data_IF_999110263968
#
_entry.id   IF_999110263968
#
_cell.length_a   1.000
_cell.length_b   1.000
_cell.length_c   1.000
_cell.angle_alpha   90.00
_cell.angle_beta   90.00
_cell.angle_gamma   90.00
#
_symmetry.space_group_name_H-M   'P 1'
#
loop_
_entity.id
_entity.type
_entity.pdbx_description
1 polymer ?
#
# COMPACT_ATOMS: atom_id res chain seq x y z
N UNK A 1 -3.70 -11.89 16.49
CA UNK A 1 -3.19 -10.28 16.39
C UNK A 1 -4.58 -9.88 16.61
N UNK A 2 -4.36 -8.59 17.47
CA UNK A 2 -5.78 -7.75 17.25
C UNK A 2 -5.63 -7.12 15.62
N UNK A 3 -7.26 -7.09 15.67
CA UNK A 3 -7.64 -6.53 14.11
C UNK A 3 -7.22 -5.21 14.27
N UNK A 4 -5.93 -4.41 13.96
CA UNK A 4 -5.85 -3.45 13.73
C UNK A 4 -6.40 -2.83 12.96
N UNK A 5 -7.24 -3.10 11.96
CA UNK A 5 -7.73 -2.89 10.76
C UNK A 5 -8.66 -1.26 10.82
N UNK A 6 -9.26 -1.32 12.29
CA UNK A 6 -10.33 0.30 11.95
C UNK A 6 -9.61 1.29 13.14
N UNK A 7 -8.50 1.06 13.42
CA UNK A 7 -7.80 2.27 13.66
C UNK A 7 -7.32 3.80 13.30
N UNK A 8 -7.85 4.70 12.87
CA UNK A 8 -7.08 5.83 12.07
C UNK A 8 -5.84 5.90 12.67
N UNK A 9 -5.13 5.79 12.06
CA UNK A 9 -3.48 6.14 12.26
C UNK A 9 -2.64 5.20 12.11
N UNK A 10 -3.63 4.03 11.94
CA UNK A 10 -2.24 2.79 11.70
C UNK A 10 -2.57 2.30 10.06
N UNK A 11 -0.82 2.13 9.61
CA UNK A 11 -1.21 1.94 7.95
C UNK A 11 -2.02 0.19 7.64
N UNK A 12 -2.53 0.02 7.10
CA UNK A 12 -3.11 -1.13 6.74
C UNK A 12 -2.43 -2.15 6.54
N UNK A 13 -2.59 -3.35 6.57
CA UNK A 13 -1.60 -4.88 6.44
C UNK A 13 -0.77 -4.46 4.69
N UNK A 14 -1.80 -4.43 3.65
CA UNK A 14 -1.07 -3.95 2.41
C UNK A 14 -0.30 -2.63 2.37
N UNK A 15 -0.35 -1.79 3.07
CA UNK A 15 0.34 -0.90 2.82
C UNK A 15 1.76 -0.79 3.61
N UNK A 16 1.73 -1.37 5.00
CA UNK A 16 2.96 -2.19 5.91
C UNK A 16 3.49 -3.09 4.78
N UNK A 17 2.70 -4.41 3.88
CA UNK A 17 4.04 -4.96 3.80
C UNK A 17 4.40 -4.45 2.12
N UNK A 18 3.29 -3.62 1.60
CA UNK A 18 4.36 -2.72 0.29
C UNK A 18 5.67 -2.20 0.90
N UNK A 19 5.35 -1.54 1.79
CA UNK A 19 6.92 -0.92 2.50
C UNK A 19 8.11 -1.69 3.52
N UNK A 20 7.33 -2.69 3.98
CA UNK A 20 8.52 -3.58 4.58
C UNK A 20 8.91 -4.86 3.59
N UNK A 21 7.91 -5.57 3.21
CA UNK A 21 8.51 -6.64 2.39
C UNK A 21 9.10 -6.74 1.01
N UNK A 22 8.73 -5.67 -0.10
CA UNK A 22 8.98 -5.20 -1.29
C UNK A 22 9.71 -4.32 -1.70
N UNK A 23 10.24 -3.37 -0.57
CA UNK A 23 11.33 -2.78 -0.86
C UNK A 23 12.87 -3.17 -0.59
N UNK A 24 14.05 -3.47 -1.05
CA UNK A 24 15.23 -3.30 -1.13
C UNK A 24 15.59 -2.32 0.29
N UNK A 25 15.23 -1.08 0.06
CA UNK A 25 15.89 -0.63 1.80
C UNK A 25 14.96 -0.91 2.85
N UNK A 26 13.62 -1.45 2.69
CA UNK A 26 12.84 -1.90 3.78
C UNK A 26 13.93 -3.49 4.50
N UNK A 27 14.16 -4.15 3.22
CA UNK A 27 14.98 -5.11 4.42
C UNK A 27 16.06 -4.67 4.91
N UNK A 28 17.25 -3.73 4.26
CA UNK A 28 18.24 -2.48 5.00
C UNK A 28 17.76 -2.18 6.29
N UNK A 29 17.06 -1.92 6.38
CA UNK A 29 16.29 -1.18 7.91
C UNK A 29 16.12 -2.18 9.15
N UNK A 30 15.07 -3.33 8.72
CA UNK A 30 14.88 -4.43 9.23
C UNK A 30 15.70 -5.12 10.16
N UNK A 31 16.84 -5.23 8.91
CA UNK A 31 18.50 -5.45 9.25
C UNK A 31 19.38 -4.71 10.33
N UNK A 32 18.98 -3.29 9.68
CA UNK A 32 20.10 -2.38 11.03
C UNK A 32 19.07 -2.55 12.18
N UNK A 33 17.56 -2.35 12.35
CA UNK A 33 16.97 -2.42 13.78
C UNK A 33 16.88 -3.83 14.25
N UNK A 34 17.10 -4.67 13.34
CA UNK A 34 16.80 -6.53 14.30
C UNK A 34 18.75 -6.40 14.78
N UNK A 35 19.80 -5.62 13.86
CA UNK A 35 20.89 -5.79 14.60
C UNK A 35 21.23 -4.82 16.08
N UNK A 36 20.26 -3.94 16.25
CA UNK A 36 20.85 -3.11 17.23
C UNK A 36 19.96 -3.85 18.64
N UNK A 37 18.84 -5.35 18.36
CA UNK A 37 18.04 -6.00 19.49
C UNK A 37 18.80 -7.62 19.37
N UNK A 38 19.77 -7.61 18.74
CA UNK A 38 20.15 -9.07 18.26
C UNK A 38 20.15 -9.99 19.22
N UNK A 39 21.03 -9.43 20.89
CA UNK A 39 21.33 -10.37 21.48
C UNK A 39 19.76 -10.96 21.82
N UNK A 40 18.49 -10.41 22.01
CA UNK A 40 17.34 -11.19 22.02
C UNK A 40 16.61 -11.72 21.35
N UNK A 41 16.62 -11.31 19.96
CA UNK A 41 16.33 -11.54 19.08
C UNK A 41 17.55 -13.14 18.32
N UNK A 42 18.23 -13.24 18.91
CA UNK A 42 18.84 -14.64 19.11
C UNK A 42 18.20 -15.86 19.84
N UNK A 43 17.86 -15.63 20.93
CA UNK A 43 16.71 -16.10 21.68
C UNK A 43 15.66 -16.84 20.65
N UNK A 44 14.96 -16.32 20.14
CA UNK A 44 13.74 -16.08 20.11
C UNK A 44 13.94 -16.68 18.61
N UNK A 45 14.67 -16.50 17.88
CA UNK A 45 14.67 -16.44 16.01
C UNK A 45 15.78 -17.06 15.69
N UNK A 46 17.37 -17.41 16.61
CA UNK A 46 18.24 -18.22 16.26
C UNK A 46 18.24 -19.39 15.03
N UNK A 47 17.25 -20.46 15.86
CA UNK A 47 17.21 -21.55 15.16
C UNK A 47 16.43 -21.55 13.99
N UNK A 48 15.38 -20.91 13.39
CA UNK A 48 14.98 -20.68 12.30
C UNK A 48 15.82 -20.18 11.26
N UNK A 49 16.37 -18.66 12.20
CA UNK A 49 17.82 -18.29 11.09
C UNK A 49 18.80 -19.04 10.34
N UNK A 50 18.86 -19.98 11.66
CA UNK A 50 20.04 -21.09 11.04
C UNK A 50 19.45 -22.27 10.19
N UNK A 51 18.13 -22.96 10.47
CA UNK A 51 17.63 -23.56 9.53
C UNK A 51 17.58 -23.30 8.18
N UNK A 52 17.21 -21.92 8.32
CA UNK A 52 17.11 -21.01 6.63
C UNK A 52 18.43 -21.38 5.91
N UNK A 53 19.13 -20.35 6.66
CA UNK A 53 20.48 -20.43 6.68
C UNK A 53 20.63 -21.57 5.60
N UNK A 54 21.19 -22.80 6.25
CA UNK A 54 21.33 -23.98 5.84
C UNK A 54 20.50 -24.79 4.46
N UNK A 55 18.82 -24.48 4.29
CA UNK A 55 18.28 -24.91 3.63
C UNK A 55 18.68 -24.80 2.09
N UNK A 56 19.63 -26.09 1.62
CA UNK A 56 20.36 -26.68 0.71
C UNK A 56 18.91 -26.35 -0.97
N UNK A 57 17.72 -26.28 -0.83
CA UNK A 57 16.98 -26.34 -2.19
C UNK A 57 16.12 -25.20 -2.05
N UNK A 58 15.37 -24.25 -2.91
CA UNK A 58 14.08 -24.17 -2.95
C UNK A 58 13.15 -24.45 -2.12
N UNK A 59 12.47 -25.97 -2.59
CA UNK A 59 11.51 -26.86 -1.50
C UNK A 59 11.78 -26.54 0.33
N UNK A 60 13.10 -26.95 0.40
CA UNK A 60 13.12 -27.33 1.72
C UNK A 60 13.35 -25.84 2.51
N UNK A 61 13.62 -24.67 1.67
CA UNK A 61 13.30 -23.09 2.24
C UNK A 61 12.21 -22.48 2.04
N UNK A 62 10.80 -23.07 1.39
CA UNK A 62 9.66 -22.64 1.18
C UNK A 62 9.06 -23.39 2.44
N UNK A 63 9.29 -24.44 2.53
CA UNK A 63 8.79 -25.30 3.86
C UNK A 63 9.17 -24.49 5.20
N UNK A 64 10.29 -23.73 5.02
CA UNK A 64 10.39 -23.10 6.51
C UNK A 64 9.56 -21.28 6.44
N UNK A 65 8.54 -21.62 5.35
CA UNK A 65 8.24 -20.08 5.43
C UNK A 65 7.43 -19.93 6.98
N UNK A 66 6.43 -20.46 7.48
CA UNK A 66 5.92 -20.47 8.56
C UNK A 66 6.78 -19.92 9.44
N UNK A 67 8.21 -20.34 9.57
CA UNK A 67 9.01 -20.04 10.45
C UNK A 67 10.00 -18.90 10.53
N UNK A 68 9.61 -17.84 9.05
CA UNK A 68 10.27 -17.14 8.87
C UNK A 68 9.73 -15.48 9.15
N UNK A 69 9.48 -15.36 10.52
CA UNK A 69 9.49 -14.39 11.01
C UNK A 69 10.08 -13.66 12.08
N UNK A 70 9.55 -11.87 12.54
CA UNK A 70 10.34 -11.24 13.09
C UNK A 70 12.33 -11.27 12.03
N UNK A 71 13.07 -11.56 13.37
CA UNK A 71 14.61 -11.55 12.48
C UNK A 71 14.93 -12.81 11.21
N UNK A 72 14.32 -13.35 11.18
CA UNK A 72 14.14 -14.56 10.26
C UNK A 72 13.37 -14.45 9.06
N UNK A 73 12.62 -13.58 8.86
CA UNK A 73 11.99 -12.76 7.53
C UNK A 73 12.93 -12.54 6.52
N UNK A 74 14.35 -11.50 7.08
CA UNK A 74 15.22 -11.11 6.30
C UNK A 74 16.24 -12.69 5.90
N UNK A 75 16.37 -13.29 6.64
CA UNK A 75 17.06 -14.39 6.39
C UNK A 75 16.56 -14.83 5.11
N UNK A 76 14.81 -15.21 5.32
CA UNK A 76 14.47 -16.12 4.28
C UNK A 76 14.28 -15.35 2.72
N UNK A 77 14.03 -14.44 2.98
CA UNK A 77 13.88 -13.39 1.81
C UNK A 77 15.30 -13.25 1.13
N UNK A 78 16.97 -13.04 1.78
CA UNK A 78 17.75 -13.06 1.68
C UNK A 78 18.73 -14.92 0.47
N UNK A 79 17.91 -15.46 1.63
CA UNK A 79 17.94 -17.04 0.92
C UNK A 79 17.40 -17.54 -0.64
N UNK A 80 15.57 -16.92 -0.63
CA UNK A 80 14.72 -17.06 -1.57
C UNK A 80 15.26 -15.99 -2.79
N UNK A 81 16.15 -15.13 -2.59
CA UNK A 81 16.93 -14.70 -3.42
C UNK A 81 17.85 -15.27 -4.14
N UNK A 82 18.93 -15.92 -3.08
CA UNK A 82 20.27 -16.42 -3.31
C UNK A 82 19.89 -18.10 -4.35
N UNK A 83 18.82 -18.92 -3.84
CA UNK A 83 18.47 -19.54 -4.54
C UNK A 83 17.61 -20.11 -5.74
N UNK A 84 17.11 -18.80 -6.03
CA UNK A 84 15.39 -18.69 -6.57
C UNK A 84 15.81 -18.08 -8.00
N UNK A 85 16.46 -18.41 -8.99
CA UNK A 85 16.50 -18.06 -10.14
C UNK A 85 15.73 -19.14 -10.84
N UNK A 86 14.02 -18.82 -11.42
CA UNK A 86 13.52 -19.97 -12.16
C UNK A 86 12.52 -20.55 -10.71
N UNK A 87 12.38 -20.33 -9.74
CA UNK A 87 11.67 -20.93 -8.35
C UNK A 87 10.33 -20.18 -8.70
N UNK A 88 9.74 -19.65 -9.10
CA UNK A 88 8.61 -19.04 -9.90
C UNK A 88 6.95 -20.16 -9.44
N UNK A 89 7.74 -21.09 -10.53
CA UNK A 89 6.71 -22.44 -10.72
C UNK A 89 6.30 -23.31 -8.98
N UNK A 90 7.63 -23.45 -8.56
CA UNK A 90 7.55 -24.08 -7.28
C UNK A 90 6.99 -23.56 -6.39
N UNK A 91 6.67 -22.32 -6.08
CA UNK A 91 6.48 -21.19 -4.95
C UNK A 91 4.82 -20.99 -5.99
N UNK A 92 4.51 -20.96 -6.50
CA UNK A 92 2.85 -21.07 -7.30
C UNK A 92 2.52 -22.27 -6.68
N UNK A 93 3.07 -23.00 -6.85
CA UNK A 93 2.54 -24.61 -6.73
C UNK A 93 2.50 -24.73 -4.75
N UNK A 94 2.92 -24.24 -4.49
CA UNK A 94 2.82 -24.21 -2.29
C UNK A 94 2.24 -23.13 -1.69
N UNK A 95 1.94 -21.53 -3.06
CA UNK A 95 1.09 -20.79 -2.53
C UNK A 95 -0.44 -21.18 -3.08
N UNK A 96 -0.69 -21.83 -4.14
CA UNK A 96 -2.18 -22.53 -4.34
C UNK A 96 -2.62 -23.66 -3.28
N UNK A 97 -1.70 -24.44 -2.84
CA UNK A 97 -1.64 -25.33 -1.43
C UNK A 97 -1.57 -24.57 -0.58
N UNK A 98 -1.35 -23.13 0.21
CA UNK A 98 -2.08 -22.84 0.91
C UNK A 98 -3.29 -22.88 1.56
N UNK A 99 -4.52 -23.06 0.43
CA UNK A 99 -5.88 -23.07 0.83
C UNK A 99 -6.34 -24.35 1.61
N UNK A 100 -5.00 -25.43 1.38
CA UNK A 100 -5.22 -26.51 2.50
C UNK A 100 -4.76 -26.52 4.22
N UNK A 101 -4.10 -25.05 4.47
CA UNK A 101 -3.72 -24.70 5.89
C UNK A 101 -4.66 -23.91 6.67
N UNK A 102 -5.50 -25.04 7.64
CA UNK A 102 -6.47 -25.09 8.50
C UNK A 102 -6.41 -23.59 9.57
N UNK A 103 -5.45 -23.18 10.05
CA UNK A 103 -5.33 -22.20 10.77
C UNK A 103 -4.66 -21.35 10.53
N UNK A 104 -5.45 -19.75 10.12
CA UNK A 104 -6.05 -18.76 9.15
C UNK A 104 -4.53 -17.73 9.09
N UNK A 105 -4.17 -17.85 10.59
CA UNK A 105 -2.62 -16.86 10.91
C UNK A 105 -1.28 -16.92 10.04
N UNK A 106 -1.39 -18.82 10.02
CA UNK A 106 -0.19 -19.53 9.20
C UNK A 106 -0.42 -19.76 8.16
N UNK A 107 -1.96 -19.63 7.64
CA UNK A 107 -2.29 -19.68 5.65
C UNK A 107 -1.98 -17.96 5.90
N UNK A 108 -2.40 -16.95 6.56
CA UNK A 108 -1.97 -15.59 5.86
C UNK A 108 -0.73 -15.15 5.48
N UNK A 109 0.40 -15.27 7.21
CA UNK A 109 1.64 -15.60 7.00
C UNK A 109 2.68 -16.17 5.55
N UNK A 110 1.93 -17.81 5.49
CA UNK A 110 3.02 -18.37 4.49
C UNK A 110 2.55 -17.66 3.01
N UNK A 111 1.47 -17.23 2.97
CA UNK A 111 0.90 -16.20 1.39
C UNK A 111 1.63 -15.40 1.66
N UNK A 112 1.77 -14.30 2.70
CA UNK A 112 2.30 -12.99 2.46
C UNK A 112 3.90 -13.65 1.79
N UNK A 113 4.57 -14.37 2.97
CA UNK A 113 6.16 -15.04 1.94
C UNK A 113 6.56 -15.19 0.72
N UNK A 114 5.23 -15.70 0.51
CA UNK A 114 5.26 -16.85 -1.13
C UNK A 114 5.05 -15.82 -2.09
N UNK A 115 4.19 -14.79 -1.66
CA UNK A 115 3.54 -13.65 -2.77
C UNK A 115 4.91 -12.94 -2.45
N UNK A 116 5.58 -12.38 -1.73
CA UNK A 116 6.61 -11.87 -1.80
C UNK A 116 8.11 -12.16 -2.50
N UNK A 117 8.48 -13.53 -2.24
CA UNK A 117 8.94 -14.61 -3.12
C UNK A 117 8.77 -14.32 -4.47
N UNK A 118 7.47 -14.70 -5.01
CA UNK A 118 6.94 -14.45 -6.45
C UNK A 118 7.32 -12.54 -6.62
N UNK A 119 7.15 -11.63 -6.14
CA UNK A 119 7.56 -10.50 -6.49
C UNK A 119 8.98 -10.35 -7.08
N UNK A 120 9.86 -10.64 -6.62
CA UNK A 120 10.94 -10.85 -6.62
C UNK A 120 11.43 -11.61 -8.04
N UNK A 121 10.83 -12.51 -8.62
CA UNK A 121 10.55 -13.65 -9.90
C UNK A 121 10.47 -12.56 -11.41
N UNK A 122 10.26 -11.24 -10.90
CA UNK A 122 10.27 -10.43 -12.20
C UNK A 122 9.05 -10.73 -12.63
N UNK A 123 9.01 -11.14 -14.18
CA UNK A 123 7.81 -11.23 -15.20
C UNK A 123 7.55 -12.64 -14.55
N UNK A 124 8.29 -13.50 -14.64
CA UNK A 124 7.67 -15.25 -13.93
C UNK A 124 7.19 -15.42 -12.80
N UNK A 125 7.45 -14.28 -11.71
CA UNK A 125 6.49 -13.93 -10.49
C UNK A 125 5.17 -13.62 -11.39
N UNK A 126 4.91 -12.29 -12.06
CA UNK A 126 3.52 -11.81 -12.21
C UNK A 126 2.76 -12.62 -12.90
N UNK A 127 3.35 -14.00 -13.96
CA UNK A 127 2.77 -14.34 -14.19
C UNK A 127 2.06 -16.10 -13.33
N UNK A 128 2.69 -16.42 -12.73
CA UNK A 128 2.33 -17.25 -11.60
C UNK A 128 1.53 -16.58 -10.58
N UNK A 129 1.63 -15.10 -9.73
CA UNK A 129 0.65 -15.40 -9.11
C UNK A 129 -0.56 -14.87 -10.09
N UNK A 130 -1.16 -14.59 -11.43
CA UNK A 130 -1.97 -14.79 -12.21
C UNK A 130 -2.82 -15.82 -12.02
N UNK A 131 -1.78 -16.99 -12.26
CA UNK A 131 -2.11 -18.48 -12.11
C UNK A 131 -2.99 -18.94 -10.97
N UNK A 132 -2.39 -18.33 -9.70
CA UNK A 132 -2.52 -18.85 -8.09
C UNK A 132 -3.54 -17.73 -7.42
N UNK A 133 -4.08 -16.55 -8.13
CA UNK A 133 -5.02 -15.45 -7.50
C UNK A 133 -6.12 -16.09 -6.94
N UNK A 134 -6.69 -16.99 -7.52
CA UNK A 134 -7.70 -17.26 -6.71
C UNK A 134 -8.15 -18.24 -6.13
N UNK A 135 -6.69 -18.84 -5.63
CA UNK A 135 -6.85 -19.89 -4.91
C UNK A 135 -6.23 -19.09 -3.63
N UNK A 136 -5.93 -17.93 -3.50
CA UNK A 136 -5.79 -17.27 -2.42
C UNK A 136 -6.77 -17.12 -1.83
N UNK A 137 -6.83 -16.44 -0.35
CA UNK A 137 -7.33 -15.97 0.19
C UNK A 137 -7.84 -14.35 0.50
N UNK A 138 -8.59 -13.79 0.54
CA UNK A 138 -8.40 -11.99 0.51
C UNK A 138 -7.72 -11.55 0.92
N UNK A 139 -7.11 -11.76 1.95
CA UNK A 139 -5.85 -11.13 2.45
C UNK A 139 -4.55 -11.12 1.17
N UNK A 140 -4.44 -12.44 0.77
CA UNK A 140 -3.46 -12.85 -0.54
C UNK A 140 -3.95 -12.41 -1.45
N UNK A 141 -5.00 -12.01 -1.89
CA UNK A 141 -5.12 -11.63 -2.98
C UNK A 141 -5.13 -10.34 -3.29
N UNK A 142 -5.26 -9.54 -1.65
CA UNK A 142 -4.58 -8.12 -1.02
C UNK A 142 -3.29 -7.80 -1.82
N UNK A 143 -2.32 -8.91 -1.05
CA UNK A 143 -0.94 -8.55 -1.14
C UNK A 143 -0.95 -9.26 -2.79
N UNK A 144 -1.33 -10.26 -3.53
CA UNK A 144 -0.54 -10.37 -4.85
C UNK A 144 -1.30 -8.91 -5.54
N UNK A 145 -2.09 -8.37 -5.87
CA UNK A 145 -2.17 -6.75 -6.23
C UNK A 145 -1.27 -6.10 -5.41
N UNK A 146 -0.75 -5.56 -4.45
CA UNK A 146 0.58 -4.57 -4.31
C UNK A 146 1.49 -5.31 -5.01
N UNK A 147 1.64 -7.10 -5.18
CA UNK A 147 2.94 -7.55 -6.17
C UNK A 147 3.37 -6.89 -7.34
N UNK A 148 1.59 -7.20 -7.93
CA UNK A 148 1.45 -6.57 -9.11
C UNK A 148 1.99 -5.35 -9.50
N UNK A 149 1.25 -4.46 -8.92
CA UNK A 149 1.73 -2.69 -9.05
C UNK A 149 3.00 -2.42 -9.17
N UNK A 150 4.10 -3.47 -7.94
CA UNK A 150 5.19 -3.18 -7.67
C UNK A 150 6.09 -3.61 -8.98
N UNK A 151 5.29 -4.83 -9.55
CA UNK A 151 5.88 -5.31 -11.04
C UNK A 151 5.75 -4.54 -12.38
N UNK A 152 4.70 -3.49 -12.04
CA UNK A 152 4.13 -2.81 -13.61
C UNK A 152 3.40 -4.05 -13.72
N UNK A 153 2.61 -4.76 -13.45
CA UNK A 153 2.05 -5.60 -14.51
C UNK A 153 0.48 -5.36 -15.15
N UNK A 154 0.47 -4.42 -16.40
CA UNK A 154 -0.25 -4.25 -16.86
C UNK A 154 -1.39 -5.27 -17.16
N UNK A 155 -1.04 -6.21 -17.68
CA UNK A 155 -2.08 -7.60 -18.28
C UNK A 155 -2.86 -7.85 -16.93
N UNK A 156 -2.24 -7.12 -15.49
CA UNK A 156 -3.70 -7.72 -14.34
C UNK A 156 -4.55 -6.17 -14.19
N UNK A 157 -4.34 -5.03 -14.76
CA UNK A 157 -5.49 -4.09 -14.25
C UNK A 157 -6.74 -4.49 -13.94
N UNK A 158 -7.31 -5.19 -15.06
CA UNK A 158 -8.76 -5.68 -15.25
C UNK A 158 -8.68 -6.40 -13.86
N UNK A 159 -8.00 -7.37 -13.88
CA UNK A 159 -8.50 -8.49 -12.22
C UNK A 159 -8.41 -7.82 -11.02
N UNK A 160 -7.13 -6.68 -10.82
CA UNK A 160 -7.32 -5.85 -9.77
C UNK A 160 -8.44 -5.09 -9.63
N UNK A 161 -8.79 -4.68 -10.64
CA UNK A 161 -10.04 -3.74 -10.73
C UNK A 161 -11.32 -4.59 -9.78
N UNK A 162 -11.59 -5.87 -10.08
CA UNK A 162 -12.72 -6.82 -10.17
C UNK A 162 -12.37 -6.91 -8.63
N UNK A 163 -11.31 -7.35 -8.14
CA UNK A 163 -10.96 -7.26 -7.01
C UNK A 163 -11.28 -5.98 -5.48
N UNK A 164 -10.85 -4.77 -6.46
CA UNK A 164 -11.57 -3.43 -5.61
C UNK A 164 -12.72 -3.77 -5.87
N UNK A 165 -13.66 -3.69 -6.48
CA UNK A 165 -15.17 -3.87 -7.01
C UNK A 165 -15.64 -4.64 -5.47
N UNK A 166 -15.14 -5.52 -5.49
CA UNK A 166 -15.75 -6.87 -4.72
C UNK A 166 -15.39 -6.49 -3.36
N UNK A 167 -14.30 -5.63 -2.99
CA UNK A 167 -13.79 -5.66 -1.69
C UNK A 167 -14.29 -4.28 -0.98
N UNK A 168 -14.56 -3.35 -2.05
CA UNK A 168 -14.74 -1.80 -1.20
C UNK A 168 -15.44 -1.67 -0.52
N UNK A 169 -16.80 -2.23 -0.19
CA UNK A 169 -17.97 -2.45 0.49
C UNK A 169 -17.32 -3.18 1.71
N UNK A 170 -16.48 -4.40 1.74
CA UNK A 170 -16.54 -5.21 3.36
C UNK A 170 -15.94 -4.19 4.08
N UNK A 171 -16.01 -4.40 5.72
CA UNK A 171 -15.75 -3.66 6.83
C UNK A 171 -14.24 -3.75 6.53
N UNK A 172 -13.30 -4.75 6.19
CA UNK A 172 -11.69 -4.52 6.10
C UNK A 172 -11.31 -3.90 4.72
N UNK A 173 -9.39 -3.55 5.54
CA UNK A 173 -9.36 -2.76 4.19
C UNK A 173 -8.36 -3.69 3.15
N UNK A 174 -8.46 -4.48 2.60
CA UNK A 174 -8.11 -5.20 1.73
C UNK A 174 -8.40 -4.72 0.15
N UNK A 175 -9.46 -3.24 0.13
CA UNK A 175 -9.36 -3.16 -1.41
C UNK A 175 -8.28 -2.11 -1.58
N UNK A 176 -7.64 -1.59 -0.49
CA UNK A 176 -6.40 -1.58 -0.09
C UNK A 176 -4.96 -1.47 -1.10
N UNK A 177 -5.05 -2.68 -1.34
CA UNK A 177 -3.66 -3.43 -1.82
C UNK A 177 -3.93 -3.12 -3.25
N UNK A 178 -5.53 -3.54 -3.68
CA UNK A 178 -6.11 -3.00 -5.21
C UNK A 178 -5.63 -1.70 -5.46
N UNK A 179 -5.76 -0.61 -4.76
CA UNK A 179 -5.63 0.66 -4.91
C UNK A 179 -4.53 1.12 -4.66
N UNK A 180 -3.35 0.61 -4.27
CA UNK A 180 -1.52 0.86 -4.34
C UNK A 180 -1.43 0.17 -5.71
N UNK A 181 -2.22 -0.72 -6.76
CA UNK A 181 -1.63 -1.62 -7.63
C UNK A 181 -2.17 -0.49 -8.48
N UNK A 182 -3.60 -0.03 -8.80
CA UNK A 182 -4.16 0.46 -9.83
C UNK A 182 -3.18 1.49 -10.07
N UNK A 183 -2.92 2.79 -8.87
CA UNK A 183 -1.74 3.49 -8.40
C UNK A 183 -0.40 3.24 -9.72
N UNK A 184 -0.31 2.41 -8.99
CA UNK A 184 1.26 2.23 -9.28
C UNK A 184 1.08 1.56 -10.80
N UNK A 185 0.15 0.90 -11.41
CA UNK A 185 -0.07 0.68 -12.91
C UNK A 185 -0.58 1.98 -13.87
N UNK A 186 -0.90 2.83 -12.81
CA UNK A 186 -1.01 4.80 -13.57
C UNK A 186 -2.12 4.53 -14.37
N UNK A 187 -3.54 3.15 -13.80
CA UNK A 187 -4.98 3.29 -14.26
C UNK A 187 -5.53 4.21 -13.58
N UNK A 188 -6.78 4.83 -14.82
CA UNK A 188 -7.28 5.97 -14.89
C UNK A 188 -8.50 4.95 -13.94
N UNK A 189 -8.90 4.28 -13.35
CA UNK A 189 -9.73 3.88 -12.62
C UNK A 189 -9.34 4.25 -10.93
N UNK A 190 -8.10 4.70 -10.54
CA UNK A 190 -7.50 4.85 -9.46
C UNK A 190 -8.39 6.22 -9.17
N UNK A 191 -8.33 6.98 -9.92
CA UNK A 191 -9.15 8.63 -9.15
C UNK A 191 -10.48 8.46 -9.09
N UNK A 192 -11.17 7.55 -9.63
CA UNK A 192 -12.63 7.12 -9.68
C UNK A 192 -12.97 6.25 -8.54
N UNK A 193 -11.96 5.09 -8.17
CA UNK A 193 -12.15 4.40 -6.86
C UNK A 193 -12.11 5.41 -5.43
N UNK A 194 -10.89 6.37 -5.92
CA UNK A 194 -11.07 7.72 -4.28
C UNK A 194 -11.92 8.22 -4.62
N UNK A 195 -12.42 8.79 -5.47
CA UNK A 195 -13.76 9.61 -5.32
C UNK A 195 -14.77 8.86 -4.63
N UNK A 196 -15.23 7.28 -5.27
CA UNK A 196 -16.25 6.58 -4.63
C UNK A 196 -15.79 6.58 -3.11
N UNK A 197 -15.41 6.20 -2.58
CA UNK A 197 -14.92 5.92 -1.35
C UNK A 197 -14.87 7.10 -0.30
N UNK A 198 -14.53 8.47 -0.92
CA UNK A 198 -14.55 9.84 -0.35
C UNK A 198 -16.32 9.92 -0.39
N UNK A 199 -17.27 10.06 -1.23
CA UNK A 199 -18.45 9.89 -1.37
C UNK A 199 -19.26 8.83 -0.16
N UNK A 200 -18.28 7.50 -0.73
CA UNK A 200 -19.48 6.73 0.79
C UNK A 200 -18.79 7.17 1.92
N UNK A 201 -18.06 8.06 2.61
CA UNK A 201 -17.64 8.66 3.34
C UNK A 201 -16.66 7.58 3.86
N UNK A 202 -15.95 6.67 3.65
CA UNK A 202 -14.49 6.01 3.93
C UNK A 202 -13.52 6.22 3.86
N UNK A 203 -13.23 6.29 5.47
CA UNK A 203 -11.86 6.94 5.66
C UNK A 203 -11.03 5.66 5.81
N UNK A 204 -9.57 5.65 5.60
CA UNK A 204 -8.80 4.98 5.66
C UNK A 204 -7.30 5.42 5.91
N UNK A 205 -6.85 4.91 6.52
CA UNK A 205 -5.25 5.87 6.79
C UNK A 205 -4.28 6.54 5.56
N UNK A 206 -4.35 5.33 4.17
CA UNK A 206 -3.54 5.61 3.16
C UNK A 206 -4.81 6.66 2.08
N UNK A 207 -6.08 7.32 3.12
CA UNK A 207 -6.76 7.91 1.82
C UNK A 207 -6.13 9.49 1.21
N UNK A 208 -5.46 10.13 2.22
CA UNK A 208 -5.42 11.55 1.41
C UNK A 208 -3.90 10.97 0.37
N UNK A 209 -3.16 10.31 1.05
CA UNK A 209 -1.59 9.56 0.54
C UNK A 209 -1.92 9.03 -0.84
N UNK A 210 -2.96 8.29 -0.99
CA UNK A 210 -3.78 7.85 -2.52
C UNK A 210 -4.35 9.23 -3.22
N UNK A 211 -5.07 10.09 -2.96
CA UNK A 211 -5.32 11.52 -3.54
C UNK A 211 -4.30 12.06 -3.71
N UNK A 212 -2.85 12.13 -3.33
CA UNK A 212 -1.70 12.92 -3.63
C UNK A 212 -0.87 12.26 -4.54
N UNK A 213 -1.20 10.84 -5.01
CA UNK A 213 -0.43 10.25 -5.99
C UNK A 213 -1.41 9.98 -7.05
N UNK A 214 -3.03 9.97 -6.92
CA UNK A 214 -3.49 9.35 -8.25
C UNK A 214 -4.58 10.06 -8.27
N UNK A 215 -5.14 11.48 -7.75
CA UNK A 215 -6.18 11.98 -7.56
C UNK A 215 -6.44 13.07 -8.65
N UNK A 216 -7.33 13.10 -9.22
CA UNK A 216 -7.73 13.81 -10.52
C UNK A 216 -8.87 14.97 -10.33
N UNK A 217 -9.38 15.60 -11.26
CA UNK A 217 -10.64 16.46 -11.54
C UNK A 217 -11.73 15.70 -10.77
N UNK A 218 -12.08 14.68 -10.94
CA UNK A 218 -13.15 13.67 -9.86
C UNK A 218 -13.51 13.43 -8.72
N UNK A 219 -12.05 13.66 -8.35
CA UNK A 219 -11.70 13.90 -6.58
C UNK A 219 -12.06 15.21 -5.88
N UNK A 220 -11.84 16.41 -6.50
CA UNK A 220 -11.82 17.72 -5.68
C UNK A 220 -12.96 17.91 -5.44
N UNK A 221 -14.23 17.92 -5.98
CA UNK A 221 -15.32 18.05 -5.48
C UNK A 221 -15.90 17.18 -3.82
N UNK A 222 -15.63 15.97 -4.14
CA UNK A 222 -15.23 14.79 -2.63
C UNK A 222 -14.82 15.39 -2.11
N UNK A 223 -13.53 15.73 -2.21
CA UNK A 223 -12.60 15.79 -1.21
C UNK A 223 -12.90 17.31 -0.63
N UNK A 224 -13.47 18.13 -0.94
CA UNK A 224 -13.79 19.62 -0.61
C UNK A 224 -15.10 19.03 -0.13
N UNK A 225 -16.10 18.48 -0.26
CA UNK A 225 -17.60 18.24 0.56
C UNK A 225 -17.23 17.18 1.88
N UNK A 226 -15.87 16.43 1.93
CA UNK A 226 -15.26 16.08 2.85
C UNK A 226 -15.00 16.98 3.91
N UNK A 227 -13.66 17.85 3.61
CA UNK A 227 -13.16 18.65 4.25
C UNK A 227 -14.30 19.95 5.09
N UNK A 228 -15.30 19.93 4.21
CA UNK A 228 -16.08 20.46 5.12
C UNK A 228 -17.19 20.53 5.82
N UNK A 229 -17.24 18.51 5.67
CA UNK A 229 -17.62 18.33 7.21
C UNK A 229 -16.96 17.81 8.17
N UNK A 230 -15.76 18.00 8.43
CA UNK A 230 -14.66 17.35 9.18
C UNK A 230 -14.87 17.94 10.52
N UNK A 231 -15.21 18.29 11.67
CA UNK A 231 -14.84 19.09 13.29
C UNK A 231 -13.48 20.19 12.98
N UNK A 232 -14.28 21.20 13.30
CA UNK A 232 -12.60 22.42 13.36
C UNK A 232 -11.82 21.62 14.11
N UNK A 233 -11.81 20.45 14.99
CA UNK A 233 -10.77 19.90 15.80
C UNK A 233 -10.05 18.71 15.73
N UNK A 234 -10.34 18.49 14.74
CA UNK A 234 -9.83 17.43 13.21
C UNK A 234 -8.32 18.47 12.38
N UNK A 235 -7.81 19.54 12.82
CA UNK A 235 -6.46 20.02 12.34
C UNK A 235 -5.71 19.19 11.51
N UNK A 236 -5.23 18.10 12.13
CA UNK A 236 -4.27 17.44 11.18
C UNK A 236 -5.04 16.45 10.44
N UNK A 237 -6.05 16.38 10.16
CA UNK A 237 -7.02 15.69 8.94
C UNK A 237 -7.39 16.79 8.25
N UNK A 238 -7.85 17.95 8.22
CA UNK A 238 -7.49 19.27 7.36
C UNK A 238 -6.39 19.32 6.59
N UNK A 239 -4.97 19.48 7.38
CA UNK A 239 -3.92 19.58 6.75
C UNK A 239 -3.88 18.82 5.53
N UNK A 240 -3.99 17.44 5.80
CA UNK A 240 -3.75 16.05 5.22
C UNK A 240 -4.96 16.27 3.96
N UNK A 241 -5.90 16.57 3.98
CA UNK A 241 -6.67 17.10 3.11
C UNK A 241 -6.57 18.02 1.83
N UNK A 242 -5.81 19.05 2.68
CA UNK A 242 -5.23 20.65 1.89
C UNK A 242 -3.84 20.37 1.15
N UNK A 243 -3.20 19.39 1.92
CA UNK A 243 -1.79 18.49 1.08
C UNK A 243 -2.26 18.07 -0.25
N UNK A 244 -3.58 17.21 -0.05
CA UNK A 244 -3.69 15.98 -1.16
C UNK A 244 -4.54 16.67 -2.59
N UNK A 245 -5.13 18.06 -1.68
CA UNK A 245 -5.95 18.64 -2.73
C UNK A 245 -5.08 19.73 -3.43
N UNK A 246 -3.80 20.19 -2.75
CA UNK A 246 -2.42 20.82 -3.36
C UNK A 246 -1.88 20.23 -4.35
N UNK A 247 -1.77 18.51 -3.97
CA UNK A 247 -1.00 17.85 -5.00
C UNK A 247 -2.39 17.02 -6.44
N UNK A 248 -3.41 17.52 -6.07
CA UNK A 248 -4.11 17.39 -7.16
C UNK A 248 -4.18 18.20 -8.13
N UNK A 249 -4.56 19.41 -7.38
CA UNK A 249 -4.16 21.30 -8.22
C UNK A 249 -3.21 21.26 -9.20
N UNK A 250 -1.78 20.53 -8.96
CA UNK A 250 -0.74 20.43 -9.57
C UNK A 250 -0.63 19.86 -10.70
N UNK A 251 -1.12 18.44 -10.78
CA UNK A 251 -1.81 17.54 -11.82
C UNK A 251 -2.97 17.56 -12.62
N UNK A 252 -3.93 18.89 -12.54
CA UNK A 252 -4.86 19.26 -13.42
C UNK A 252 -4.52 20.24 -13.72
N UNK A 253 -5.66 21.14 -14.84
CA UNK A 253 -5.21 21.79 -15.31
C UNK A 253 -5.61 23.32 -14.00
N UNK A 254 -4.93 24.32 -14.63
CA UNK A 254 -5.92 25.31 -13.54
C UNK A 254 -7.63 25.52 -13.83
N UNK A 255 -7.68 25.65 -15.19
CA UNK A 255 -9.32 25.70 -15.55
C UNK A 255 -10.17 24.85 -14.94
N UNK A 256 -9.58 23.47 -15.04
CA UNK A 256 -10.32 22.27 -14.11
C UNK A 256 -10.27 22.64 -12.81
N UNK A 257 -9.25 22.83 -12.09
CA UNK A 257 -9.66 23.12 -10.83
C UNK A 257 -10.65 24.38 -10.43
N UNK A 258 -10.63 25.46 -11.29
CA UNK A 258 -11.28 26.76 -10.86
C UNK A 258 -12.76 26.32 -11.50
N UNK A 259 -13.24 25.48 -11.97
CA UNK A 259 -14.24 24.75 -12.62
C UNK A 259 -14.69 23.95 -11.13
N UNK A 260 -13.78 22.79 -10.56
CA UNK A 260 -14.58 22.06 -9.92
C UNK A 260 -14.47 22.77 -8.19
N UNK A 261 -14.02 23.93 -7.99
CA UNK A 261 -14.12 24.95 -7.12
C UNK A 261 -15.28 25.33 -7.16
N UNK A 262 -15.95 26.04 -8.30
CA UNK A 262 -16.99 26.63 -8.96
C UNK A 262 -18.00 25.54 -8.42
N UNK A 263 -18.30 24.22 -8.76
CA UNK A 263 -19.16 23.32 -8.71
C UNK A 263 -19.66 22.91 -6.93
N UNK A 264 -18.28 22.97 -6.50
CA UNK A 264 -18.56 22.95 -5.21
C UNK A 264 -19.33 24.07 -4.22
N UNK A 265 -18.87 25.11 -4.96
CA UNK A 265 -18.95 26.17 -4.32
C UNK A 265 -21.19 26.26 -4.24
N UNK A 266 -21.52 26.13 -5.61
CA UNK A 266 -23.07 25.94 -5.44
C UNK A 266 -23.70 24.88 -4.82
N UNK A 267 -22.83 23.84 -3.67
CA UNK A 267 -23.49 22.73 -3.30
C UNK A 267 -23.24 23.43 -1.47
N UNK A 268 -22.63 24.20 -1.07
CA UNK A 268 -21.89 24.96 -0.34
C UNK A 268 -21.89 26.30 0.07
N UNK A 269 -23.27 26.91 0.46
CA UNK A 269 -22.67 28.51 0.76
C UNK A 269 -22.56 29.05 2.53
N UNK A 270 -21.42 29.96 2.80
CA UNK A 270 -21.10 31.52 1.55
C UNK A 270 -20.14 30.99 0.71
N UNK A 271 -20.22 30.65 -0.45
CA UNK A 271 -19.08 30.97 -1.37
C UNK A 271 -18.08 31.82 -1.25
N UNK A 272 -16.60 31.77 -1.86
CA UNK A 272 -15.82 32.55 -2.07
C UNK A 272 -16.21 33.44 -2.71
N UNK A 273 -15.54 34.44 -3.16
CA UNK A 273 -15.64 35.73 -4.39
C UNK A 273 -15.51 35.03 -5.15
N UNK A 274 -15.20 34.90 -6.75
CA UNK A 274 -14.60 34.35 -8.03
C UNK A 274 -13.27 34.71 -7.76
N UNK A 275 -12.81 35.97 -7.53
CA UNK A 275 -11.19 36.32 -7.09
C UNK A 275 -10.83 35.82 -5.75
N UNK A 276 -11.98 35.64 -5.03
CA UNK A 276 -10.78 34.70 -3.79
C UNK A 276 -10.40 33.47 -4.10
N UNK A 277 -11.09 32.67 -5.08
CA UNK A 277 -11.23 31.21 -5.50
C UNK A 277 -9.94 31.80 -6.25
N UNK A 278 -9.73 32.54 -7.48
CA UNK A 278 -8.44 32.30 -8.56
C UNK A 278 -7.40 32.43 -7.26
N UNK A 279 -7.64 33.37 -6.46
CA UNK A 279 -5.98 33.33 -5.36
C UNK A 279 -5.68 31.94 -5.43
N UNK A 280 -7.06 31.38 -4.33
CA UNK A 280 -6.90 29.58 -4.17
C UNK A 280 -5.96 28.87 -4.84
N UNK A 281 -6.72 28.99 -6.19
CA UNK A 281 -6.16 27.88 -7.00
C UNK A 281 -4.61 28.20 -7.20
N UNK A 282 -4.32 29.76 -7.42
CA UNK A 282 -3.04 30.56 -7.82
C UNK A 282 -2.03 29.79 -6.92
N UNK A 283 -2.60 30.05 -5.39
CA UNK A 283 -1.33 29.24 -4.44
C UNK A 283 -1.43 27.98 -4.31
N UNK A 284 -2.19 27.04 -4.42
CA UNK A 284 -2.36 25.85 -4.91
C UNK A 284 -1.19 25.61 -5.75
N UNK A 285 -1.35 26.11 -7.20
CA UNK A 285 -0.59 25.54 -8.02
C UNK A 285 0.81 25.91 -8.04
N UNK A 286 1.02 27.22 -7.41
CA UNK A 286 2.32 27.60 -7.09
C UNK A 286 2.83 27.14 -5.80
N UNK A 287 2.61 26.33 -4.94
CA UNK A 287 3.00 25.66 -3.94
C UNK A 287 4.06 24.96 -4.43
N UNK A 288 5.35 24.63 -3.79
CA UNK A 288 6.11 24.27 -3.64
C UNK A 288 6.19 22.20 -3.88
N UNK A 289 6.72 21.81 -5.11
CA UNK A 289 6.56 20.56 -5.60
C UNK A 289 6.79 19.14 -4.09
N UNK A 290 7.84 19.95 -3.86
CA UNK A 290 9.03 19.31 -2.88
C UNK A 290 8.11 19.57 -1.79
N UNK A 291 7.35 20.18 -1.45
CA UNK A 291 6.36 20.08 0.10
C UNK A 291 5.57 19.51 -0.28
N UNK A 292 4.51 18.95 -1.15
CA UNK A 292 3.93 17.92 -1.15
C UNK A 292 4.29 16.39 -0.71
N UNK A 293 5.65 16.21 -1.36
CA UNK A 293 6.27 15.29 -1.64
C UNK A 293 6.50 14.75 -0.04
N UNK A 294 7.55 15.46 0.64
CA UNK A 294 7.86 15.40 1.97
C UNK A 294 6.73 15.47 2.92
N UNK A 295 5.87 16.03 3.03
CA UNK A 295 4.58 16.03 3.42
C UNK A 295 4.03 14.03 3.65
N UNK A 296 4.04 13.44 1.78
CA UNK A 296 3.26 12.32 1.91
C UNK A 296 4.36 11.58 1.72
N UNK A 297 5.56 12.23 2.51
CA UNK A 297 7.17 10.92 1.78
C UNK A 297 6.88 9.41 1.74
N UNK A 298 6.05 8.97 2.86
CA UNK A 298 5.78 7.59 3.12
C UNK A 298 5.65 6.89 1.74
N UNK A 299 4.83 7.66 1.25
CA UNK A 299 3.46 7.21 0.03
C UNK A 299 4.51 7.11 -1.47
N UNK A 300 5.70 8.16 -1.18
CA UNK A 300 6.31 9.11 -2.32
C UNK A 300 7.57 8.02 -2.79
N UNK A 301 8.11 7.87 -1.59
CA UNK A 301 9.65 6.55 -1.32
C UNK A 301 9.51 6.02 -0.56
N UNK A 302 8.73 5.38 0.25
CA UNK A 302 8.35 4.54 1.29
C UNK A 302 8.95 4.58 2.39
N UNK A 303 9.57 3.50 2.90
CA UNK A 303 9.96 3.85 4.80
C UNK A 303 11.34 4.22 4.26
N UNK A 304 11.77 4.83 5.57
CA UNK A 304 13.35 5.12 5.39
C UNK A 304 13.80 4.73 6.94
N UNK A 305 14.98 5.10 7.30
CA UNK A 305 15.24 5.08 8.72
C UNK A 305 15.25 6.21 9.41
N UNK A 306 15.12 6.83 9.35
CA UNK A 306 14.15 8.12 9.97
C UNK A 306 12.98 8.18 10.37
N UNK A 307 11.82 7.34 9.65
CA UNK A 307 10.31 7.15 9.88
C UNK A 307 10.25 6.21 10.76
N UNK A 308 11.64 5.00 10.85
CA UNK A 308 11.40 4.02 11.95
C UNK A 308 12.00 4.83 13.51
N UNK A 309 13.11 5.56 13.53
CA UNK A 309 13.39 6.07 13.95
C UNK A 309 12.13 7.19 15.04
N UNK A 310 11.41 7.96 14.28
CA UNK A 310 10.44 8.35 14.63
C UNK A 310 9.25 7.26 14.88
N UNK A 311 8.66 6.71 14.37
CA UNK A 311 7.82 5.32 15.42
C UNK A 311 7.91 5.19 16.67
N UNK A 312 9.74 4.46 16.94
CA UNK A 312 10.29 4.73 18.26
C UNK A 312 10.17 5.05 19.25
N UNK A 313 9.86 6.14 18.97
CA UNK A 313 10.24 7.72 20.17
C UNK A 313 8.44 8.15 20.60
#
# INVERSE_FOLDING_TARGET
MLTVDAMPGVPSAPTLYRLTALMDQGHTLVDKATALAAPFLMVRDGKPIDAIKHAKTIEALLDLAPEARGAAESAWHERVRRLGIGAAPIIAQRLQATAMIADQNNRDIVQERLVAALRWQGDAGARALRDCFDSLNVYGQSLACVAWGLLRDQASAGRVWEFFETTKRQPESHFVGALWALIDLKDARASKALSELLTAGRVFYELYGFLALAGDEHTVVPLMKWMARLPQKREAENEDAVMALIAIARRISREAMLREMAAFEQLAPPAPKPKEREAIVEKFMTYPRQSVEDYFQLFYRGLSVDDFAKALR
#
